data_IF_576938618373
#
_entry.id   IF_576938618373
#
_cell.length_a   1.000
_cell.length_b   1.000
_cell.length_c   1.000
_cell.angle_alpha   90.00
_cell.angle_beta   90.00
_cell.angle_gamma   90.00
#
_symmetry.space_group_name_H-M   'P 1'
#
loop_
_entity.id
_entity.type
_entity.pdbx_description
1 polymer ?
#
# COMPACT_ATOMS: atom_id res chain seq x y z
N UNK A 1 -1.68 25.53 13.56
CA UNK A 1 -2.58 24.47 13.87
C UNK A 1 -2.41 23.41 15.08
N UNK A 2 -2.68 23.56 15.55
CA UNK A 2 -2.53 22.49 17.14
C UNK A 2 -3.14 21.55 17.15
N UNK A 3 -2.26 21.03 17.51
CA UNK A 3 -3.30 18.97 17.45
C UNK A 3 -2.63 18.81 18.75
N UNK A 4 -3.92 18.69 19.69
CA UNK A 4 -3.93 18.17 21.43
C UNK A 4 -3.68 16.65 21.29
N UNK A 5 -2.95 16.08 22.10
CA UNK A 5 -3.15 14.71 21.91
C UNK A 5 -4.04 14.23 23.01
N UNK A 6 -5.12 13.45 22.42
CA UNK A 6 -5.76 12.37 23.38
C UNK A 6 -5.52 10.81 23.78
N UNK A 7 -5.38 10.48 24.55
CA UNK A 7 -5.06 9.06 24.99
C UNK A 7 -6.37 8.46 25.07
N UNK A 8 -6.47 7.45 24.01
CA UNK A 8 -7.45 6.41 24.68
C UNK A 8 -6.78 5.00 24.57
N UNK A 9 -7.01 4.42 25.66
CA UNK A 9 -6.90 3.20 26.40
C UNK A 9 -7.22 1.83 25.41
N UNK A 10 -6.26 1.16 24.72
CA UNK A 10 -5.93 0.28 23.85
C UNK A 10 -5.32 -0.66 24.80
N UNK A 11 -5.80 -1.90 24.72
CA UNK A 11 -4.96 -3.20 25.23
C UNK A 11 -3.81 -3.19 24.62
N UNK A 12 -2.84 -3.43 25.22
CA UNK A 12 -1.24 -3.54 25.43
C UNK A 12 -1.16 -4.72 24.23
N UNK A 13 -1.30 -6.01 23.93
CA UNK A 13 -1.48 -6.63 23.19
C UNK A 13 -1.96 -6.10 21.39
N UNK A 14 -3.45 -5.66 21.70
CA UNK A 14 -3.46 -5.06 20.47
C UNK A 14 -2.95 -3.88 19.78
N UNK A 15 -2.27 -2.84 20.75
CA UNK A 15 -1.16 -1.79 20.58
C UNK A 15 0.26 -2.19 20.19
N UNK A 16 0.59 -3.35 20.83
CA UNK A 16 1.51 -4.07 19.93
C UNK A 16 1.42 -4.51 19.16
N UNK A 17 0.76 -5.80 18.18
CA UNK A 17 0.05 -5.84 17.14
C UNK A 17 0.09 -4.75 15.97
N UNK A 18 -0.37 -3.67 16.31
CA UNK A 18 -1.18 -2.92 15.47
C UNK A 18 0.23 -2.07 15.18
N UNK A 19 1.26 -1.82 16.29
CA UNK A 19 2.15 -1.11 15.99
C UNK A 19 3.57 -1.68 15.31
N UNK A 20 3.82 -2.92 15.15
CA UNK A 20 4.49 -4.13 14.14
C UNK A 20 3.97 -4.53 12.87
N UNK A 21 2.48 -3.97 12.87
CA UNK A 21 2.33 -3.53 11.74
C UNK A 21 2.24 -2.41 10.97
N UNK A 22 2.17 -1.79 11.76
CA UNK A 22 2.79 -0.11 11.27
C UNK A 22 4.28 -0.13 10.78
N UNK A 23 4.88 -0.98 11.50
CA UNK A 23 6.57 -1.08 11.36
C UNK A 23 6.58 -1.60 10.14
N UNK A 24 5.76 -2.88 9.82
CA UNK A 24 5.91 -3.52 8.52
C UNK A 24 5.47 -2.36 7.31
N UNK A 25 4.74 -1.92 7.64
CA UNK A 25 4.56 -0.56 6.55
C UNK A 25 5.38 0.25 6.87
N UNK A 26 6.17 0.82 7.81
CA UNK A 26 7.16 1.64 7.55
C UNK A 26 8.45 1.42 6.90
N UNK A 27 8.60 0.55 6.71
CA UNK A 27 9.81 -0.67 6.23
C UNK A 27 9.69 -1.11 4.60
N UNK A 28 8.32 -0.65 3.92
CA UNK A 28 8.14 -0.81 2.47
C UNK A 28 8.91 0.39 1.85
N UNK A 29 9.37 1.45 2.35
CA UNK A 29 10.32 2.24 1.72
C UNK A 29 11.98 1.51 1.80
N UNK A 30 12.37 0.64 2.30
CA UNK A 30 13.49 0.10 2.18
C UNK A 30 13.22 -1.16 0.44
N UNK A 31 12.19 -1.06 0.24
CA UNK A 31 12.40 -2.17 -1.27
C UNK A 31 11.20 -1.19 -2.43
N UNK A 32 12.42 -1.08 -2.96
CA UNK A 32 11.87 -0.33 -4.85
C UNK A 32 11.02 -0.60 -5.14
N UNK A 33 10.30 -2.16 -4.97
CA UNK A 33 9.07 -3.24 -5.35
C UNK A 33 7.94 -2.96 -4.43
N UNK A 34 8.14 -2.55 -3.75
CA UNK A 34 7.01 -2.13 -2.74
C UNK A 34 6.27 -0.50 -2.94
N UNK A 35 5.11 -1.13 -3.08
CA UNK A 35 4.28 0.46 -2.18
C UNK A 35 4.91 1.25 -1.67
N UNK A 36 5.60 2.01 -1.38
CA UNK A 36 5.44 3.02 -0.17
C UNK A 36 4.39 3.73 0.53
N UNK A 37 4.20 3.20 1.81
CA UNK A 37 3.09 3.71 3.10
C UNK A 37 3.80 5.48 3.27
N UNK A 38 2.95 6.05 3.49
CA UNK A 38 3.45 7.46 3.92
C UNK A 38 3.15 7.11 5.49
N UNK A 39 1.31 7.05 5.39
CA UNK A 39 0.85 6.95 6.86
C UNK A 39 -0.62 6.59 6.36
N UNK A 40 -1.66 6.62 7.73
CA UNK A 40 -2.83 6.66 7.66
C UNK A 40 -3.38 7.67 8.29
N UNK A 41 -4.80 7.77 8.07
CA UNK A 41 -5.49 8.93 9.15
C UNK A 41 -6.95 8.42 9.09
N UNK A 42 -7.24 8.61 10.60
CA UNK A 42 -8.97 8.51 10.51
C UNK A 42 -9.72 9.53 10.76
N UNK A 43 -10.67 9.56 9.76
CA UNK A 43 -11.90 10.37 9.92
C UNK A 43 -13.07 10.24 9.26
N UNK A 44 -13.95 10.80 9.76
CA UNK A 44 -15.42 10.53 9.88
C UNK A 44 -15.79 8.85 10.07
N UNK A 45 -15.33 8.50 10.77
CA UNK A 45 -15.31 7.03 10.44
C UNK A 45 -14.62 6.15 9.80
N UNK A 46 -13.73 6.61 9.03
CA UNK A 46 -13.20 6.23 7.79
C UNK A 46 -11.61 6.05 7.63
N UNK A 47 -10.90 5.60 7.45
CA UNK A 47 -9.32 4.41 7.47
C UNK A 47 -9.25 5.34 6.36
N UNK A 48 -7.66 6.07 6.18
CA UNK A 48 -7.67 6.44 4.76
C UNK A 48 -6.05 6.06 4.82
N UNK A 49 -5.63 5.68 3.75
CA UNK A 49 -4.21 4.84 3.69
C UNK A 49 -3.31 6.10 2.60
N UNK A 50 -2.11 6.66 3.25
CA UNK A 50 -1.75 7.98 2.24
C UNK A 50 -0.12 6.68 1.63
N UNK A 51 -0.22 6.51 0.47
CA UNK A 51 0.82 6.30 -0.25
C UNK A 51 1.83 6.53 -1.59
N UNK A 52 2.41 6.45 -1.88
CA UNK A 52 2.67 6.60 -3.22
C UNK A 52 1.94 6.58 -4.60
N UNK A 53 1.86 7.62 -5.53
CA UNK A 53 0.98 7.53 -6.47
C UNK A 53 1.38 6.72 -7.41
N UNK A 54 0.65 5.74 -8.05
CA UNK A 54 0.85 4.42 -9.34
C UNK A 54 -0.23 4.76 -10.33
N UNK A 55 -0.18 4.96 -11.54
CA UNK A 55 -1.02 5.11 -12.51
C UNK A 55 -1.79 4.09 -13.22
N UNK A 56 -1.92 2.62 -12.51
CA UNK A 56 -2.50 1.81 -12.72
C UNK A 56 -2.36 0.49 -12.40
N UNK A 57 -3.21 -0.55 -11.92
CA UNK A 57 -2.86 -1.55 -11.82
C UNK A 57 -2.28 -2.61 -12.76
N UNK A 58 -1.50 -3.59 -12.98
CA UNK A 58 -1.51 -4.82 -13.92
C UNK A 58 -3.16 -5.31 -14.45
N UNK A 59 -4.28 -5.44 -13.75
CA UNK A 59 -5.07 -5.85 -14.17
C UNK A 59 -5.86 -4.86 -14.83
N UNK A 60 -5.94 -3.78 -14.91
CA UNK A 60 -6.48 -2.44 -15.59
C UNK A 60 -5.64 -2.37 -16.61
N UNK A 61 -4.54 -2.25 -16.72
CA UNK A 61 -3.41 -2.24 -17.93
C UNK A 61 -3.53 -3.68 -18.88
N UNK A 62 -3.45 -4.76 -18.39
CA UNK A 62 -4.09 -6.05 -19.21
C UNK A 62 -5.16 -5.96 -19.94
N UNK A 63 -6.32 -5.36 -18.94
CA UNK A 63 -7.93 -6.05 -19.89
C UNK A 63 -7.24 -4.64 -21.07
N UNK A 64 -6.65 -3.09 -20.78
CA UNK A 64 -6.79 -2.41 -21.69
C UNK A 64 -6.02 -2.79 -22.93
N UNK A 65 -5.33 -3.19 -22.74
CA UNK A 65 -4.24 -4.00 -23.89
C UNK A 65 -5.45 -4.86 -24.30
N UNK A 66 -5.80 -5.69 -23.81
CA UNK A 66 -6.45 -6.73 -24.92
C UNK A 66 -7.70 -6.16 -25.30
N UNK A 67 -7.91 -5.21 -24.74
CA UNK A 67 -9.42 -4.51 -25.48
C UNK A 67 -8.69 -3.78 -26.92
N UNK A 68 -7.41 -3.40 -27.06
CA UNK A 68 -6.74 -2.48 -27.80
C UNK A 68 -6.20 -3.87 -28.68
N UNK A 69 -6.66 -5.24 -28.91
CA UNK A 69 -5.93 -6.38 -29.71
C UNK A 69 -4.48 -6.52 -29.47
N UNK A 70 -3.74 -5.68 -27.98
CA UNK A 70 -2.64 -5.33 -27.88
C UNK A 70 -2.34 -6.62 -27.22
N UNK A 71 -1.15 -7.62 -27.55
CA UNK A 71 -0.03 -8.23 -26.85
C UNK A 71 0.70 -7.52 -25.55
N UNK A 72 1.19 -8.43 -24.41
CA UNK A 72 2.46 -7.45 -23.90
C UNK A 72 3.80 -8.38 -23.94
N UNK A 73 4.11 -7.17 -24.35
CA UNK A 73 6.01 -7.70 -24.62
C UNK A 73 6.23 -8.82 -24.24
N UNK A 74 7.25 -9.72 -24.53
CA UNK A 74 8.17 -10.53 -23.14
C UNK A 74 8.70 -9.58 -22.17
N UNK A 75 9.75 -8.74 -22.80
CA UNK A 75 10.38 -7.73 -21.90
C UNK A 75 9.70 -6.93 -20.75
N UNK A 76 8.59 -6.76 -20.56
CA UNK A 76 7.39 -6.30 -19.60
C UNK A 76 6.88 -7.05 -19.08
N UNK A 77 6.76 -8.68 -19.44
CA UNK A 77 6.35 -9.56 -18.80
C UNK A 77 7.47 -10.02 -17.73
N UNK A 78 8.88 -10.20 -18.25
CA UNK A 78 9.94 -10.54 -17.34
C UNK A 78 10.21 -9.39 -16.68
N UNK A 79 10.44 -8.13 -16.46
CA UNK A 79 10.50 -6.84 -15.85
C UNK A 79 9.47 -6.88 -14.40
N UNK A 80 8.11 -7.21 -15.04
CA UNK A 80 6.84 -7.29 -13.89
C UNK A 80 7.28 -8.46 -13.13
N UNK A 81 7.79 -9.52 -13.48
CA UNK A 81 7.80 -10.94 -12.56
C UNK A 81 9.02 -10.74 -11.86
N UNK A 82 10.05 -10.71 -12.35
CA UNK A 82 11.31 -9.78 -11.62
C UNK A 82 11.05 -8.75 -10.57
N UNK A 83 10.41 -7.86 -10.90
CA UNK A 83 9.92 -6.64 -9.44
C UNK A 83 9.20 -7.65 -8.56
N UNK A 84 7.99 -8.30 -8.71
CA UNK A 84 7.01 -9.53 -7.77
C UNK A 84 8.18 -10.09 -6.99
N UNK A 85 8.65 -10.99 -7.83
CA UNK A 85 9.81 -11.85 -6.67
C UNK A 85 10.62 -10.54 -5.96
N UNK A 86 11.24 -10.03 -6.49
CA UNK A 86 12.36 -9.12 -5.52
C UNK A 86 11.28 -8.54 -4.72
N UNK A 87 10.47 -7.98 -4.60
CA UNK A 87 9.00 -7.29 -3.58
C UNK A 87 8.74 -8.62 -2.70
N UNK A 88 8.76 -9.80 -3.29
CA UNK A 88 8.22 -10.82 -1.95
C UNK A 88 9.08 -11.55 -1.43
N UNK A 89 10.12 -11.43 -1.72
CA UNK A 89 11.37 -11.71 -1.45
C UNK A 89 12.16 -11.34 0.02
N UNK A 90 12.05 -9.69 -0.57
CA UNK A 90 11.62 -8.52 0.52
C UNK A 90 11.39 -8.52 1.77
N UNK A 91 9.48 -8.77 1.09
CA UNK A 91 8.45 -9.17 2.40
C UNK A 91 9.29 -10.05 2.94
N UNK A 92 9.48 -11.45 2.88
CA UNK A 92 10.23 -12.58 3.24
C UNK A 92 10.96 -12.69 4.31
N UNK A 93 12.49 -11.94 3.60
CA UNK A 93 13.46 -12.16 4.01
C UNK A 93 13.80 -11.16 5.39
N UNK A 94 13.10 -9.83 4.87
CA UNK A 94 13.70 -8.51 5.27
C UNK A 94 12.65 -8.16 6.83
N UNK A 95 10.96 -8.57 6.05
CA UNK A 95 10.32 -8.17 6.90
C UNK A 95 9.59 -9.36 7.77
N UNK A 96 10.30 -10.44 7.04
CA UNK A 96 8.98 -11.88 7.88
C UNK A 96 7.69 -11.79 7.03
N UNK A 97 7.29 -11.53 6.54
CA UNK A 97 5.64 -11.02 6.38
C UNK A 97 5.32 -12.32 5.15
N UNK A 98 4.33 -12.44 4.88
CA UNK A 98 3.78 -13.35 3.56
C UNK A 98 2.70 -12.49 2.93
N UNK A 99 2.94 -12.11 1.98
CA UNK A 99 1.77 -11.38 0.95
C UNK A 99 0.24 -12.07 1.09
N UNK A 100 0.64 -13.53 0.62
CA UNK A 100 -0.86 -14.23 0.69
C UNK A 100 -2.02 -13.81 -0.60
N UNK A 101 -2.36 -12.64 -1.19
CA UNK A 101 -2.85 -12.32 -1.74
C UNK A 101 -2.52 -12.09 -3.41
N UNK A 102 -1.58 -12.52 -3.89
CA UNK A 102 -0.48 -12.07 -5.00
C UNK A 102 -1.87 -11.99 -6.29
N UNK A 103 -1.89 -10.88 -6.84
CA UNK A 103 -2.72 -10.93 -8.09
C UNK A 103 -2.41 -9.95 -8.52
N UNK A 104 -3.05 -9.76 -10.02
CA UNK A 104 -2.99 -8.71 -10.86
C UNK A 104 -3.35 -7.16 -10.46
N UNK A 105 -4.51 -7.16 -9.92
CA UNK A 105 -4.76 -6.10 -9.37
C UNK A 105 -4.05 -5.74 -8.31
N UNK A 106 -3.43 -5.98 -7.27
CA UNK A 106 -2.49 -5.94 -6.22
C UNK A 106 -1.00 -5.52 -6.88
N UNK A 107 -0.27 -5.47 -8.46
CA UNK A 107 0.43 -5.28 -8.45
C UNK A 107 0.37 -3.54 -9.18
N UNK A 108 0.95 -2.76 -8.97
CA UNK A 108 1.04 -1.48 -9.44
C UNK A 108 2.02 -1.22 -10.62
N UNK A 109 1.50 -0.19 -11.57
CA UNK A 109 2.42 -0.09 -12.55
C UNK A 109 2.15 1.57 -12.72
N UNK A 110 3.69 2.37 -12.88
CA UNK A 110 3.86 3.69 -13.35
C UNK A 110 4.51 3.92 -14.50
N UNK A 111 4.14 5.46 -15.21
CA UNK A 111 4.72 5.40 -16.05
C UNK A 111 6.23 5.79 -16.40
N UNK A 112 6.84 5.82 -15.35
CA UNK A 112 8.68 5.58 -14.88
C UNK A 112 8.69 4.01 -15.52
N UNK A 113 7.83 3.65 -15.79
CA UNK A 113 8.25 2.08 -15.85
C UNK A 113 8.62 1.26 -14.12
N UNK A 114 8.00 1.61 -13.45
CA UNK A 114 8.06 1.11 -11.99
C UNK A 114 7.30 0.22 -12.31
N UNK A 115 7.06 -1.05 -11.17
CA UNK A 115 6.33 -2.40 -10.66
C UNK A 115 6.59 -2.44 -9.50
N UNK A 116 5.19 -2.13 -8.62
CA UNK A 116 4.86 -1.95 -6.89
C UNK A 116 4.07 -3.02 -6.84
N UNK A 117 4.50 -3.96 -6.02
CA UNK A 117 3.46 -4.68 -5.06
C UNK A 117 2.70 -3.72 -4.11
N UNK A 118 1.48 -3.85 -4.05
CA UNK A 118 0.73 -2.88 -2.92
C UNK A 118 -0.21 -3.99 -1.89
N UNK A 119 0.56 -3.55 -0.63
CA UNK A 119 -0.05 -4.75 0.42
C UNK A 119 -1.42 -4.82 0.62
N UNK A 120 -2.77 -5.40 0.43
CA UNK A 120 -3.91 -5.29 0.81
C UNK A 120 -4.02 -6.40 1.86
N UNK A 121 -2.97 -6.95 2.03
CA UNK A 121 -3.26 -8.67 2.88
C UNK A 121 -3.44 -7.74 4.64
N UNK A 122 -2.52 -6.91 4.59
CA UNK A 122 -2.27 -6.07 6.04
C UNK A 122 -3.86 -5.04 6.52
N UNK A 123 -4.37 -4.70 5.26
CA UNK A 123 -5.65 -3.36 5.36
C UNK A 123 -6.87 -4.12 6.09
N UNK A 124 -7.11 -5.63 6.28
CA UNK A 124 -8.34 -5.93 6.75
C UNK A 124 -7.37 -6.18 8.96
N UNK A 125 -6.32 -6.31 8.97
CA UNK A 125 -5.74 -6.24 10.47
C UNK A 125 -6.11 -4.66 10.55
N UNK A 126 -5.02 -3.91 9.58
CA UNK A 126 -4.47 -2.58 10.20
C UNK A 126 -5.78 -1.71 10.53
N UNK A 127 -6.98 -2.32 9.27
CA UNK A 127 -8.34 -1.41 9.92
C UNK A 127 -8.68 -1.45 11.43
N UNK A 128 -8.93 -2.82 11.61
CA UNK A 128 -9.48 -3.21 12.74
C UNK A 128 -8.25 -2.80 13.94
N UNK A 129 -7.15 -2.58 13.48
CA UNK A 129 -6.03 -1.77 14.72
C UNK A 129 -6.47 0.37 14.69
N UNK A 130 -6.43 0.38 13.38
CA UNK A 130 -6.54 1.72 13.57
C UNK A 130 -7.64 1.95 13.64
N UNK A 131 -9.13 1.77 13.76
CA UNK A 131 -10.45 1.75 14.24
C UNK A 131 -10.10 2.29 15.62
N UNK A 132 -8.99 1.65 16.41
CA UNK A 132 -9.23 1.86 17.78
C UNK A 132 -8.00 2.71 18.31
N UNK A 133 -7.07 3.31 16.99
CA UNK A 133 -6.51 4.55 17.39
C UNK A 133 -6.74 5.81 16.95
N UNK A 134 -7.09 7.08 17.67
CA UNK A 134 -7.48 7.73 16.46
C UNK A 134 -6.96 8.79 15.89
N UNK A 135 -5.62 8.43 15.58
CA UNK A 135 -4.62 9.13 14.81
C UNK A 135 -3.36 8.73 14.58
N UNK A 136 -2.89 7.73 13.54
CA UNK A 136 -1.31 7.25 12.94
C UNK A 136 -0.38 8.68 12.57
N UNK A 137 0.57 9.25 13.51
CA UNK A 137 0.96 10.15 12.81
C UNK A 137 1.80 9.91 10.98
N UNK A 138 1.14 10.48 10.35
CA UNK A 138 1.79 10.95 8.77
C UNK A 138 2.87 11.54 9.06
N UNK A 139 4.12 11.00 8.56
CA UNK A 139 5.43 11.55 8.24
C UNK A 139 4.93 12.74 7.28
N UNK A 140 6.03 13.84 7.26
CA UNK A 140 6.27 14.81 6.25
C UNK A 140 5.18 14.42 5.32
N UNK A 141 4.06 15.37 5.07
CA UNK A 141 3.53 14.37 3.35
C UNK A 141 4.35 15.34 2.79
N UNK A 142 4.73 14.43 1.78
CA UNK A 142 5.36 14.95 0.44
C UNK A 142 4.03 15.99 -0.58
N UNK A 143 4.71 17.31 -1.07
CA UNK A 143 4.07 17.56 -1.79
C UNK A 143 2.40 17.14 -2.06
N UNK A 144 1.53 17.86 -2.32
CA UNK A 144 0.11 16.78 -2.22
C UNK A 144 -0.08 16.41 -3.95
N UNK A 145 1.46 16.46 -4.99
CA UNK A 145 1.07 15.77 -5.81
C UNK A 145 1.91 14.21 -5.96
N UNK A 146 2.27 13.74 -4.91
CA UNK A 146 2.86 12.35 -4.82
C UNK A 146 2.83 11.33 -3.87
N UNK A 147 1.42 11.88 -3.48
CA UNK A 147 0.73 10.96 -2.82
C UNK A 147 -0.61 10.91 -3.45
N UNK A 148 -1.39 9.77 -2.71
CA UNK A 148 -2.73 9.11 -2.89
C UNK A 148 -3.56 8.87 -1.76
N UNK A 149 -4.26 9.46 -1.36
CA UNK A 149 -5.27 8.89 -0.18
C UNK A 149 -6.23 8.05 -0.65
N UNK A 150 -6.23 6.76 -0.52
CA UNK A 150 -7.28 5.70 -0.50
C UNK A 150 -8.22 5.44 0.34
N UNK A 151 -9.62 5.13 0.16
CA UNK A 151 -10.53 4.97 1.13
C UNK A 151 -11.04 3.22 1.42
N UNK A 152 -11.19 3.24 2.18
CA UNK A 152 -10.48 1.46 2.60
C UNK A 152 -12.14 0.54 2.21
N UNK A 153 -13.63 2.11 2.49
CA UNK A 153 -14.74 1.29 2.07
C UNK A 153 -15.16 1.28 0.66
N UNK A 154 -14.41 2.04 -0.18
CA UNK A 154 -14.83 2.49 -1.41
C UNK A 154 -14.07 1.86 -2.62
N UNK A 155 -12.63 1.25 -2.27
CA UNK A 155 -11.66 0.84 -3.17
C UNK A 155 -12.00 1.24 -4.82
N UNK A 156 -12.28 2.20 -5.08
CA UNK A 156 -12.14 3.31 -6.00
C UNK A 156 -11.08 4.08 -6.70
N UNK A 157 -10.37 3.66 -7.09
CA UNK A 157 -9.03 3.85 -7.88
C UNK A 157 -9.65 5.02 -8.34
N UNK A 158 -10.34 6.00 -8.16
CA UNK A 158 -10.40 7.61 -8.46
C UNK A 158 -9.10 8.01 -8.92
N UNK A 159 -8.72 8.08 -10.00
CA UNK A 159 -7.01 8.48 -10.80
C UNK A 159 -8.44 9.95 -11.07
#
# INVERSE_FOLDING_TARGET
>A
LRFGRISSSINDESQKRMLTELDACKRSDCCPQMVRFYGAMFREGDVWICMEVMDTSLDKFYKKCNALGRKLPEPFIAKVTLSVVEGLNFMKEDMNLIHRDVKPSNILLNRHGQVKICDFGISGHLTNSLAKVKEVSLRTLPSNSDCVFIFLHRWNWSF
#
